data_IF_970869992240
#
_entry.id   IF_970869992240
#
_cell.length_a   1.000
_cell.length_b   1.000
_cell.length_c   1.000
_cell.angle_alpha   90.00
_cell.angle_beta   90.00
_cell.angle_gamma   90.00
#
_symmetry.space_group_name_H-M   'P 1'
#
loop_
_entity.id
_entity.type
_entity.pdbx_description
1 polymer ?
#
# COMPACT_ATOMS: atom_id res chain seq x y z
N UNK A 1 20.08 17.68 -20.78
CA UNK A 1 18.56 18.07 -19.73
C UNK A 1 18.32 15.93 -19.60
N UNK A 2 18.22 15.88 -18.10
CA UNK A 2 18.16 14.43 -18.27
C UNK A 2 16.67 14.16 -16.79
N UNK A 3 15.81 13.05 -17.31
CA UNK A 3 14.54 12.70 -16.58
C UNK A 3 14.79 11.43 -16.28
N UNK A 4 14.48 11.68 -14.90
CA UNK A 4 14.30 9.82 -14.00
C UNK A 4 12.47 10.27 -13.50
N UNK A 5 12.06 8.66 -13.68
CA UNK A 5 11.58 8.11 -12.58
C UNK A 5 12.38 7.12 -12.11
N UNK A 6 11.49 7.57 -10.56
CA UNK A 6 12.22 6.90 -9.40
C UNK A 6 11.14 6.30 -8.22
N UNK A 7 11.32 5.34 -8.26
CA UNK A 7 10.46 4.37 -6.83
C UNK A 7 11.15 4.01 -5.36
N UNK A 8 10.72 4.58 -4.51
CA UNK A 8 11.79 4.32 -2.96
C UNK A 8 10.44 3.96 -2.33
N UNK A 9 11.29 3.31 -1.22
CA UNK A 9 10.65 2.70 -0.03
C UNK A 9 11.51 3.24 0.83
N UNK A 10 11.02 3.93 2.09
CA UNK A 10 11.27 4.76 3.07
C UNK A 10 10.60 4.05 4.34
N UNK A 11 11.41 4.02 5.48
CA UNK A 11 10.84 2.72 6.50
C UNK A 11 11.74 3.83 8.04
N UNK A 12 10.94 4.17 9.16
CA UNK A 12 10.76 4.66 10.37
C UNK A 12 10.38 3.88 11.02
N UNK A 13 11.59 3.59 12.24
CA UNK A 13 11.66 2.63 13.01
C UNK A 13 12.15 3.21 14.21
N UNK A 14 11.58 3.88 15.22
CA UNK A 14 11.69 4.72 16.85
C UNK A 14 12.32 5.91 16.53
N UNK A 15 13.90 5.77 16.42
CA UNK A 15 15.19 6.49 15.92
C UNK A 15 15.74 6.40 14.92
N UNK A 16 15.35 5.18 13.85
CA UNK A 16 16.23 4.49 12.22
C UNK A 16 15.63 4.64 11.47
N UNK A 17 15.91 5.19 10.49
CA UNK A 17 15.37 5.14 9.24
C UNK A 17 16.13 4.50 7.57
N UNK A 18 15.82 4.08 7.18
CA UNK A 18 16.24 3.34 5.87
C UNK A 18 15.42 3.90 4.87
N UNK A 19 15.91 4.13 3.43
CA UNK A 19 15.85 4.53 2.43
C UNK A 19 16.43 3.33 1.36
N UNK A 20 15.44 2.79 0.03
CA UNK A 20 15.96 1.70 -0.50
C UNK A 20 15.50 2.08 -1.81
N UNK A 21 15.75 2.30 -2.83
CA UNK A 21 15.20 2.12 -4.73
C UNK A 21 14.41 1.23 -4.73
N UNK A 22 13.86 1.92 -5.96
CA UNK A 22 12.76 0.23 -5.89
C UNK A 22 12.88 -0.09 -7.48
N UNK A 23 12.86 1.55 -8.05
CA UNK A 23 13.11 1.49 -9.53
C UNK A 23 14.10 3.04 -10.00
N UNK A 24 14.39 2.62 -11.13
CA UNK A 24 15.34 4.07 -11.64
C UNK A 24 15.16 4.34 -13.00
N UNK A 25 14.62 4.79 -13.71
CA UNK A 25 14.28 4.53 -14.86
C UNK A 25 14.54 5.88 -15.55
N UNK A 26 15.62 6.21 -16.59
CA UNK A 26 15.73 7.08 -17.44
C UNK A 26 14.89 7.63 -18.10
N UNK A 27 14.40 8.79 -18.81
CA UNK A 27 13.57 9.85 -18.86
C UNK A 27 14.27 10.53 -20.21
N UNK A 28 14.59 9.61 -21.09
CA UNK A 28 15.05 10.01 -22.46
C UNK A 28 14.33 11.48 -22.87
N UNK A 29 15.33 12.89 -23.26
CA UNK A 29 14.88 13.33 -23.34
C UNK A 29 15.69 14.04 -25.22
N UNK A 30 16.11 12.55 -25.59
CA UNK A 30 16.95 12.93 -26.99
C UNK A 30 16.19 13.73 -28.21
N UNK A 31 15.55 12.92 -28.33
CA UNK A 31 14.62 13.88 -29.69
C UNK A 31 14.60 15.14 -29.51
N UNK A 32 14.45 16.09 -28.13
CA UNK A 32 14.22 17.65 -28.06
C UNK A 32 15.98 17.84 -27.63
N UNK A 33 17.14 17.17 -27.66
CA UNK A 33 18.12 17.23 -27.53
C UNK A 33 19.08 17.42 -29.00
N UNK A 34 18.49 16.67 -29.39
CA UNK A 34 18.60 16.24 -31.25
C UNK A 34 18.49 17.64 -32.06
N UNK A 35 17.49 18.02 -31.36
CA UNK A 35 16.74 19.32 -32.25
C UNK A 35 17.53 20.77 -31.98
N UNK A 36 18.67 20.51 -30.85
CA UNK A 36 18.84 21.70 -30.01
C UNK A 36 20.29 21.51 -30.54
N UNK A 37 20.65 20.46 -31.06
CA UNK A 37 22.38 20.45 -31.20
C UNK A 37 22.83 21.09 -32.79
N UNK A 38 23.24 22.14 -32.22
CA UNK A 38 24.47 22.69 -33.30
C UNK A 38 25.20 21.89 -33.65
N UNK A 39 25.52 22.16 -35.26
CA UNK A 39 26.54 21.19 -36.35
C UNK A 39 28.00 21.46 -35.49
N UNK A 40 28.43 21.79 -34.55
CA UNK A 40 29.52 21.68 -33.70
C UNK A 40 29.28 20.91 -32.59
N UNK A 41 28.02 20.60 -32.34
CA UNK A 41 27.76 18.77 -31.15
C UNK A 41 27.35 19.96 -30.68
N UNK A 42 27.58 21.19 -30.01
CA UNK A 42 26.68 22.13 -28.80
C UNK A 42 25.34 21.81 -28.72
N UNK A 43 24.78 21.86 -27.45
CA UNK A 43 23.95 22.47 -27.27
C UNK A 43 22.86 23.27 -26.95
N UNK A 44 21.73 23.74 -28.16
CA UNK A 44 21.41 25.42 -27.43
C UNK A 44 19.68 25.37 -27.89
N UNK A 45 19.11 25.26 -26.55
CA UNK A 45 17.62 25.29 -26.57
C UNK A 45 17.40 26.78 -26.98
N UNK A 46 16.29 26.86 -28.02
CA UNK A 46 16.11 28.49 -28.36
C UNK A 46 14.96 28.69 -27.65
N UNK A 47 15.21 29.94 -27.66
CA UNK A 47 13.51 30.58 -26.69
C UNK A 47 12.43 29.68 -27.02
N UNK A 48 11.67 29.74 -26.30
CA UNK A 48 9.89 28.85 -26.31
C UNK A 48 9.41 28.00 -25.44
N UNK A 49 8.34 27.27 -25.42
CA UNK A 49 7.60 26.55 -24.67
C UNK A 49 8.24 24.88 -25.46
N UNK A 50 8.21 23.99 -25.04
CA UNK A 50 8.58 22.68 -25.12
C UNK A 50 7.59 21.54 -24.17
N UNK A 51 7.04 20.93 -25.05
CA UNK A 51 6.51 20.10 -24.93
C UNK A 51 6.41 18.57 -25.22
N UNK A 52 7.06 17.97 -23.81
CA UNK A 52 7.84 16.03 -24.67
C UNK A 52 6.84 15.25 -23.55
N UNK A 53 6.54 14.18 -25.03
CA UNK A 53 5.54 13.16 -23.79
C UNK A 53 6.83 11.80 -23.90
N UNK A 54 6.52 11.57 -22.81
CA UNK A 54 7.28 9.92 -22.89
C UNK A 54 6.37 8.84 -22.10
N UNK A 55 6.53 8.20 -22.52
CA UNK A 55 5.94 6.95 -21.96
C UNK A 55 6.90 6.06 -20.97
N UNK A 56 6.15 5.37 -19.67
CA UNK A 56 7.43 4.79 -18.48
C UNK A 56 6.68 3.38 -18.81
N UNK A 57 6.73 2.45 -18.83
CA UNK A 57 6.39 0.96 -18.36
C UNK A 57 6.89 1.21 -16.50
N UNK A 58 6.49 0.62 -15.86
CA UNK A 58 6.79 0.32 -14.39
C UNK A 58 6.45 -1.54 -14.64
N UNK A 59 7.40 -1.98 -13.93
CA UNK A 59 7.14 -3.65 -14.05
C UNK A 59 6.15 -4.39 -12.77
N UNK A 60 5.50 -4.98 -13.13
CA UNK A 60 4.28 -5.99 -12.21
C UNK A 60 4.80 -6.03 -11.10
N UNK A 61 5.83 -6.15 -10.47
CA UNK A 61 6.60 -6.51 -9.43
C UNK A 61 7.17 -5.24 -8.27
N UNK A 62 6.55 -3.92 -9.16
CA UNK A 62 6.71 -2.71 -8.29
C UNK A 62 5.43 -2.45 -7.45
N UNK A 63 6.05 -1.98 -6.24
CA UNK A 63 4.14 -2.11 -5.36
C UNK A 63 4.00 -1.01 -5.68
N UNK A 64 2.13 -0.74 -5.32
CA UNK A 64 1.56 0.41 -5.32
C UNK A 64 2.40 1.56 -4.10
N UNK A 65 1.94 2.71 -4.69
CA UNK A 65 2.21 3.58 -3.60
C UNK A 65 1.60 3.46 -1.94
N UNK A 66 2.35 3.55 -0.97
CA UNK A 66 1.95 3.49 0.39
C UNK A 66 2.63 4.67 1.06
N UNK A 67 1.32 5.08 2.12
CA UNK A 67 1.65 6.32 3.06
C UNK A 67 1.85 5.34 4.56
N UNK A 68 2.66 5.33 5.44
CA UNK A 68 1.87 4.95 6.42
C UNK A 68 2.91 5.88 7.77
N UNK A 69 2.69 6.10 9.07
CA UNK A 69 3.53 6.02 10.31
C UNK A 69 4.25 5.55 9.99
N UNK A 70 4.93 4.59 10.09
CA UNK A 70 6.60 3.65 9.69
C UNK A 70 6.87 3.24 8.63
N UNK A 71 6.63 3.80 7.58
CA UNK A 71 7.33 3.84 6.33
C UNK A 71 6.09 4.09 5.22
N UNK A 72 6.97 4.29 3.87
CA UNK A 72 5.99 5.14 3.17
C UNK A 72 6.62 3.95 1.36
N UNK A 73 6.11 3.96 0.40
CA UNK A 73 6.64 3.75 -0.86
C UNK A 73 5.96 4.51 -1.74
N UNK A 74 7.04 5.65 -2.28
CA UNK A 74 7.23 6.71 -3.06
C UNK A 74 7.39 6.54 -4.55
N UNK A 75 6.90 7.67 -5.37
CA UNK A 75 7.76 7.70 -6.48
C UNK A 75 7.58 9.43 -7.44
N UNK A 76 8.60 9.48 -8.29
CA UNK A 76 8.57 10.66 -8.92
C UNK A 76 9.22 10.78 -9.95
N UNK A 77 8.88 11.86 -10.40
CA UNK A 77 9.25 12.23 -11.81
C UNK A 77 10.51 13.45 -11.13
N UNK A 78 11.81 13.31 -11.57
CA UNK A 78 12.86 14.24 -11.51
C UNK A 78 13.44 14.97 -12.86
N UNK A 79 13.37 15.53 -12.95
CA UNK A 79 14.29 16.44 -14.27
C UNK A 79 15.05 17.47 -13.71
N UNK A 80 16.07 17.16 -14.36
CA UNK A 80 17.31 17.46 -13.71
C UNK A 80 17.82 18.92 -15.51
N UNK A 81 17.55 20.13 -15.20
CA UNK A 81 18.56 21.25 -16.31
C UNK A 81 19.61 21.30 -15.56
N UNK A 82 20.59 20.79 -16.43
CA UNK A 82 22.05 21.49 -16.38
C UNK A 82 22.32 22.65 -17.42
N UNK A 83 22.49 23.94 -16.78
CA UNK A 83 23.01 24.88 -18.50
C UNK A 83 24.02 25.73 -17.82
N UNK A 84 25.22 25.82 -18.67
CA UNK A 84 26.26 26.59 -18.46
C UNK A 84 26.63 27.99 -19.22
N UNK A 85 26.79 28.98 -17.77
CA UNK A 85 26.97 30.47 -18.27
C UNK A 85 28.73 30.20 -18.16
N UNK A 86 28.25 31.76 -18.30
CA UNK A 86 29.59 31.81 -18.44
C UNK A 86 30.97 32.22 -17.55
N UNK A 87 29.81 31.74 -16.52
CA UNK A 87 30.95 31.55 -14.69
C UNK A 87 30.48 30.27 -13.99
N UNK A 88 30.80 29.25 -14.54
CA UNK A 88 30.51 27.85 -14.22
C UNK A 88 28.71 27.11 -14.61
N UNK A 89 28.34 26.84 -13.70
CA UNK A 89 27.20 25.76 -14.05
C UNK A 89 25.83 25.43 -13.27
N UNK A 90 24.95 26.06 -13.56
CA UNK A 90 23.53 25.73 -12.91
C UNK A 90 22.97 24.78 -13.03
N UNK A 91 22.22 24.61 -11.84
CA UNK A 91 21.88 23.24 -11.99
C UNK A 91 20.29 23.43 -11.45
N UNK A 92 19.29 23.17 -11.99
CA UNK A 92 17.77 23.38 -12.02
C UNK A 92 17.26 21.82 -11.76
N UNK A 93 16.72 21.34 -10.80
CA UNK A 93 15.95 20.22 -10.58
C UNK A 93 14.53 20.16 -10.17
N UNK A 94 13.60 19.67 -10.93
CA UNK A 94 12.21 20.00 -10.50
C UNK A 94 11.73 18.39 -10.63
N UNK A 95 11.26 18.06 -8.91
CA UNK A 95 10.69 16.89 -8.84
C UNK A 95 9.16 17.05 -8.56
N UNK A 96 8.37 15.84 -9.56
CA UNK A 96 6.92 15.76 -9.49
C UNK A 96 6.70 14.72 -8.45
N UNK A 97 5.94 14.60 -7.49
CA UNK A 97 5.13 13.12 -6.76
C UNK A 97 4.37 12.54 -8.26
N UNK A 98 4.81 11.16 -8.09
CA UNK A 98 3.50 10.06 -8.68
C UNK A 98 2.81 9.24 -8.08
N UNK A 99 1.71 9.18 -8.16
CA UNK A 99 0.87 8.64 -7.46
C UNK A 99 0.75 6.53 -8.31
N UNK A 100 1.47 5.39 -7.92
CA UNK A 100 1.25 4.51 -8.53
C UNK A 100 0.13 3.39 -8.22
N UNK A 101 -0.32 3.11 -9.01
CA UNK A 101 -1.64 2.52 -8.57
C UNK A 101 -1.53 1.25 -9.11
N UNK A 102 -1.56 -0.68 -8.13
CA UNK A 102 -1.17 -1.15 -8.79
C UNK A 102 -2.67 -1.96 -9.49
N UNK A 103 -2.41 -2.51 -10.49
CA UNK A 103 -3.49 -3.17 -11.22
C UNK A 103 -3.71 -4.79 -10.84
N UNK A 104 -4.08 -5.01 -10.16
CA UNK A 104 -4.14 -6.98 -10.33
C UNK A 104 -5.55 -7.55 -10.34
N UNK A 105 -5.46 -8.70 -11.28
CA UNK A 105 -6.16 -8.67 -11.47
C UNK A 105 -6.94 -10.71 -10.93
N UNK A 106 -7.62 -10.32 -10.10
CA UNK A 106 -8.07 -11.07 -9.23
C UNK A 106 -8.76 -12.55 -9.88
N UNK A 107 -9.19 -12.69 -10.87
CA UNK A 107 -10.16 -13.03 -11.44
C UNK A 107 -8.93 -14.92 -12.08
N UNK A 108 -8.11 -14.25 -12.51
CA UNK A 108 -7.01 -15.22 -12.63
C UNK A 108 -6.60 -16.40 -11.36
N UNK A 109 -6.88 -15.93 -10.37
CA UNK A 109 -6.57 -16.58 -8.32
C UNK A 109 -7.86 -17.51 -8.49
N UNK A 110 -7.67 -18.45 -8.44
CA UNK A 110 -8.62 -19.52 -8.54
C UNK A 110 -8.68 -19.46 -6.66
N UNK A 111 -8.15 -19.26 -6.02
CA UNK A 111 -7.86 -19.36 -4.15
C UNK A 111 -8.52 -18.31 -3.91
N UNK A 112 -8.49 -16.66 -4.43
CA UNK A 112 -9.47 -15.87 -4.19
C UNK A 112 -11.14 -15.78 -4.53
N UNK A 113 -11.18 -17.15 -5.03
CA UNK A 113 -12.65 -17.11 -5.38
C UNK A 113 -13.25 -18.31 -4.17
N UNK A 114 -12.61 -18.96 -3.54
CA UNK A 114 -13.10 -19.49 -2.63
C UNK A 114 -13.40 -19.18 -1.26
N UNK A 115 -14.54 -19.96 -0.76
CA UNK A 115 -15.32 -19.11 0.79
C UNK A 115 -13.92 -19.27 1.83
N UNK A 116 -14.08 -18.59 3.02
CA UNK A 116 -12.89 -18.26 3.89
C UNK A 116 -13.93 -18.47 5.07
N UNK A 117 -13.82 -19.46 5.91
CA UNK A 117 -14.09 -20.12 7.17
C UNK A 117 -12.69 -20.08 8.38
N UNK A 118 -13.45 -18.85 9.27
CA UNK A 118 -12.61 -19.03 10.55
C UNK A 118 -13.22 -19.54 11.73
N UNK A 119 -12.77 -20.47 12.54
CA UNK A 119 -13.00 -20.81 13.64
C UNK A 119 -12.44 -20.41 14.87
N UNK A 120 -12.96 -20.06 15.87
CA UNK A 120 -11.36 -19.75 16.83
C UNK A 120 -12.75 -19.79 18.70
N UNK A 121 -11.67 -20.81 18.96
CA UNK A 121 -12.57 -21.00 20.53
C UNK A 121 -12.02 -20.32 21.65
N UNK A 122 -12.47 -19.23 21.78
CA UNK A 122 -12.14 -18.57 23.54
C UNK A 122 -12.60 -19.05 24.89
N UNK A 123 -11.71 -19.76 25.60
CA UNK A 123 -11.90 -20.22 26.88
C UNK A 123 -10.88 -19.18 27.74
N UNK A 124 -11.48 -18.30 28.73
CA UNK A 124 -10.63 -17.53 30.02
C UNK A 124 -11.59 -18.26 30.94
N UNK A 125 -10.21 -18.39 31.96
CA UNK A 125 -11.23 -18.92 33.04
C UNK A 125 -10.16 -17.65 34.13
N UNK A 126 -10.99 -17.20 35.38
CA UNK A 126 -10.25 -16.82 36.19
C UNK A 126 -10.80 -17.26 37.50
N UNK A 127 -9.56 -17.15 38.18
CA UNK A 127 -9.23 -17.78 39.57
C UNK A 127 -9.67 -19.85 38.73
N UNK A 128 -11.06 -19.85 40.03
CA UNK A 128 -11.51 -21.30 39.56
C UNK A 128 -12.58 -21.07 39.40
N UNK A 129 -13.61 -19.70 38.61
CA UNK A 129 -14.44 -19.98 37.53
C UNK A 129 -14.31 -19.38 36.10
N UNK A 130 -14.83 -20.66 34.79
CA UNK A 130 -15.00 -19.95 33.76
C UNK A 130 -15.65 -18.92 33.98
N UNK A 131 -14.86 -18.04 32.77
CA UNK A 131 -15.45 -16.34 32.48
C UNK A 131 -15.99 -16.34 31.33
N UNK A 132 -15.47 -17.03 30.46
CA UNK A 132 -16.05 -17.09 29.18
C UNK A 132 -15.54 -18.43 28.65
N UNK A 133 -16.60 -19.48 28.10
CA UNK A 133 -16.40 -20.47 26.63
C UNK A 133 -17.16 -20.34 26.06
N UNK A 134 -16.91 -20.04 24.94
CA UNK A 134 -17.67 -20.08 23.75
C UNK A 134 -16.31 -20.20 22.35
N UNK A 135 -17.46 -20.60 21.26
CA UNK A 135 -16.85 -20.91 19.71
C UNK A 135 -17.36 -19.56 19.18
N UNK A 136 -16.42 -18.90 18.41
CA UNK A 136 -16.80 -17.76 17.27
C UNK A 136 -16.37 -18.13 15.66
N UNK A 137 -17.69 -17.98 15.15
CA UNK A 137 -17.31 -18.40 13.73
C UNK A 137 -17.65 -17.94 12.95
N UNK A 138 -16.58 -17.45 11.69
CA UNK A 138 -16.82 -16.40 10.66
C UNK A 138 -16.34 -16.67 9.63
N UNK A 139 -17.65 -16.57 8.33
CA UNK A 139 -17.26 -16.94 7.16
C UNK A 139 -17.32 -16.08 5.90
N UNK A 140 -16.59 -15.71 5.47
CA UNK A 140 -16.54 -14.75 4.03
C UNK A 140 -16.75 -15.76 2.77
N UNK A 141 -17.86 -15.13 1.70
CA UNK A 141 -18.27 -15.85 0.57
C UNK A 141 -16.95 -15.87 -0.33
N UNK A 142 -15.57 -15.32 -0.68
CA UNK A 142 -14.60 -15.58 -0.98
C UNK A 142 -13.40 -14.48 -0.09
N UNK A 143 -12.09 -15.08 -0.33
CA UNK A 143 -10.75 -14.99 -0.17
C UNK A 143 -10.50 -13.41 -0.12
N UNK A 144 -11.12 -12.76 -1.70
CA UNK A 144 -10.50 -11.83 -1.60
C UNK A 144 -11.65 -10.60 -2.89
N UNK A 145 -11.59 -9.85 -2.21
CA UNK A 145 -13.02 -8.42 -3.13
C UNK A 145 -11.99 -7.26 -3.62
N UNK A 146 -12.79 -6.78 -4.52
CA UNK A 146 -12.51 -5.61 -5.15
C UNK A 146 -13.17 -4.40 -4.18
N UNK A 147 -12.24 -3.05 -4.77
CA UNK A 147 -12.53 -2.03 -4.34
C UNK A 147 -14.39 -1.42 -4.38
N UNK A 148 -14.87 -1.05 -3.44
CA UNK A 148 -15.97 -0.49 -3.52
C UNK A 148 -17.30 -1.67 -3.73
N UNK A 149 -16.81 -2.96 -3.51
CA UNK A 149 -17.41 -4.39 -3.66
C UNK A 149 -18.17 -4.45 -2.08
N UNK A 150 -19.25 -5.17 -1.77
CA UNK A 150 -19.88 -4.97 -0.67
C UNK A 150 -19.51 -6.97 0.17
N UNK A 151 -18.48 -6.43 0.83
CA UNK A 151 -17.96 -7.79 1.87
C UNK A 151 -19.38 -8.05 2.82
N UNK A 152 -20.08 -9.32 2.62
CA UNK A 152 -20.84 -9.98 3.29
C UNK A 152 -20.32 -11.24 4.54
N UNK A 153 -20.18 -10.67 5.62
CA UNK A 153 -19.72 -11.42 6.96
C UNK A 153 -20.63 -12.07 7.75
N UNK A 154 -20.78 -13.57 7.40
CA UNK A 154 -21.58 -14.33 8.41
C UNK A 154 -20.60 -14.48 9.68
N UNK A 155 -21.32 -14.52 10.79
CA UNK A 155 -20.77 -14.75 12.24
C UNK A 155 -21.70 -15.71 13.15
N UNK A 156 -20.89 -16.65 13.29
CA UNK A 156 -22.19 -17.29 14.69
C UNK A 156 -21.46 -17.44 16.10
N UNK A 157 -21.70 -17.09 16.98
CA UNK A 157 -21.17 -17.45 18.65
C UNK A 157 -21.56 -18.36 19.09
N UNK A 158 -21.44 -19.60 19.16
CA UNK A 158 -21.77 -20.54 20.04
C UNK A 158 -20.86 -20.34 21.73
N UNK A 159 -22.18 -19.64 22.69
CA UNK A 159 -22.20 -19.45 23.86
C UNK A 159 -22.07 -20.66 24.57
N UNK A 160 -21.22 -21.42 25.17
CA UNK A 160 -21.14 -22.54 25.89
C UNK A 160 -21.34 -22.36 27.48
N UNK A 161 -21.11 -20.74 28.15
CA UNK A 161 -21.22 -20.58 29.07
C UNK A 161 -23.39 -19.98 29.88
N UNK A 162 -24.14 -20.90 30.07
CA UNK A 162 -25.54 -20.69 30.21
C UNK A 162 -25.60 -19.35 31.40
N UNK A 163 -24.53 -19.17 32.03
CA UNK A 163 -25.12 -18.21 33.06
C UNK A 163 -24.15 -16.43 32.63
N UNK A 164 -23.77 -16.57 31.22
CA UNK A 164 -22.41 -15.64 31.11
C UNK A 164 -22.82 -14.85 29.81
N UNK A 165 -24.01 -14.38 29.40
CA UNK A 165 -24.07 -14.47 27.74
C UNK A 165 -23.17 -13.25 27.48
N UNK A 166 -22.29 -13.61 26.43
CA UNK A 166 -21.83 -12.77 25.36
C UNK A 166 -22.94 -11.68 24.78
N UNK A 167 -22.53 -10.49 25.29
CA UNK A 167 -23.54 -9.44 24.83
C UNK A 167 -23.33 -8.57 23.90
N UNK A 168 -22.69 -8.64 23.57
CA UNK A 168 -21.66 -8.04 22.26
C UNK A 168 -20.52 -8.31 21.21
N UNK A 169 -20.66 -8.13 20.17
CA UNK A 169 -19.52 -8.85 19.04
C UNK A 169 -19.10 -7.42 18.53
N UNK A 170 -17.61 -6.99 17.80
CA UNK A 170 -17.27 -6.42 17.02
C UNK A 170 -16.80 -6.69 16.23
N UNK A 171 -17.03 -6.77 14.36
CA UNK A 171 -16.33 -6.96 13.50
C UNK A 171 -15.89 -6.22 12.90
N UNK A 172 -14.04 -5.85 13.09
CA UNK A 172 -13.52 -4.74 12.40
C UNK A 172 -12.94 -5.51 11.22
N UNK A 173 -12.47 -4.32 10.34
CA UNK A 173 -11.96 -4.92 9.15
C UNK A 173 -10.37 -3.84 9.16
N UNK A 174 -9.56 -4.75 9.40
CA UNK A 174 -8.07 -4.26 9.68
C UNK A 174 -7.20 -4.47 8.68
N UNK A 175 -6.78 -3.13 8.35
CA UNK A 175 -5.61 -3.24 7.66
C UNK A 175 -4.13 -3.10 8.11
N UNK A 176 -3.13 -4.45 7.60
CA UNK A 176 -2.35 -4.49 8.67
C UNK A 176 -0.80 -4.34 7.78
N UNK A 177 -0.06 -2.73 8.04
CA UNK A 177 0.61 -2.11 7.29
C UNK A 177 2.43 -3.02 8.78
N UNK A 178 3.22 -4.25 7.25
CA UNK A 178 4.08 -4.34 8.34
C UNK A 178 5.82 -3.91 7.89
N UNK A 179 6.30 -2.94 8.70
CA UNK A 179 7.23 -2.41 8.09
C UNK A 179 8.61 -2.54 8.89
N UNK A 180 9.59 -3.30 8.82
CA UNK A 180 10.89 -3.95 8.92
C UNK A 180 11.97 -2.20 8.76
N UNK A 181 13.24 -2.27 9.39
CA UNK A 181 13.89 -1.26 9.36
C UNK A 181 15.09 -1.76 10.26
N UNK A 182 16.32 -1.93 9.82
CA UNK A 182 17.43 -2.23 10.36
C UNK A 182 17.53 -3.83 11.14
N UNK A 183 16.60 -4.67 10.94
CA UNK A 183 15.88 -5.77 11.58
C UNK A 183 15.39 -5.14 12.84
N UNK A 184 14.78 -4.17 12.83
CA UNK A 184 13.50 -3.57 13.77
C UNK A 184 12.46 -4.16 13.57
N UNK A 185 11.55 -4.28 13.52
CA UNK A 185 9.90 -4.21 12.97
C UNK A 185 8.44 -3.75 14.05
N UNK A 186 8.29 -2.68 13.14
CA UNK A 186 6.80 -2.11 13.48
C UNK A 186 5.16 -2.41 12.48
N UNK A 187 4.34 -3.07 13.48
CA UNK A 187 3.19 -2.69 12.98
C UNK A 187 2.37 -1.16 12.58
N UNK A 188 1.69 -1.14 11.30
CA UNK A 188 0.95 -0.14 11.78
C UNK A 188 -0.23 -0.27 11.32
N UNK A 189 -1.43 0.17 12.34
CA UNK A 189 -2.99 -0.83 12.04
C UNK A 189 -3.78 0.17 11.39
N UNK A 190 -4.33 0.34 10.46
CA UNK A 190 -5.56 1.09 9.82
C UNK A 190 -6.85 0.45 10.13
N UNK A 191 -7.43 1.18 11.19
CA UNK A 191 -8.53 -0.05 11.50
C UNK A 191 -9.75 0.56 10.93
N UNK A 192 -11.17 0.28 10.69
CA UNK A 192 -12.21 0.52 9.85
C UNK A 192 -13.35 -0.45 10.81
N UNK A 193 -13.44 -0.10 12.19
CA UNK A 193 -14.92 -0.29 12.90
C UNK A 193 -15.95 -0.21 12.10
N UNK A 194 -16.67 -1.45 11.81
CA UNK A 194 -18.14 -1.19 11.66
C UNK A 194 -19.12 -2.19 12.69
N UNK A 195 -19.97 -1.63 13.06
CA UNK A 195 -21.21 -1.99 14.17
C UNK A 195 -21.80 -2.76 13.39
N UNK A 196 -22.07 -4.28 13.46
CA UNK A 196 -22.88 -4.99 13.21
C UNK A 196 -24.10 -4.93 13.72
N UNK A 197 -25.38 -4.45 12.92
CA UNK A 197 -26.37 -3.93 13.04
C UNK A 197 -27.16 -5.32 13.33
N UNK A 198 -27.34 -6.63 12.84
CA UNK A 198 -27.54 -7.79 12.38
C UNK A 198 -27.11 -8.96 12.78
N UNK A 199 -26.63 -9.28 14.53
CA UNK A 199 -26.11 -10.63 14.66
C UNK A 199 -27.54 -11.21 15.18
N UNK A 200 -27.43 -12.77 15.05
CA UNK A 200 -28.52 -13.80 15.19
C UNK A 200 -27.25 -14.38 16.27
N UNK A 201 -27.62 -14.17 17.46
CA UNK A 201 -27.06 -15.16 18.61
C UNK A 201 -28.11 -16.48 18.99
N UNK A 202 -27.73 -17.50 18.12
CA UNK A 202 -28.10 -18.60 18.78
C UNK A 202 -27.77 -19.03 19.77
N UNK A 203 -28.37 -18.64 20.98
CA UNK A 203 -28.52 -19.78 22.48
C UNK A 203 -28.37 -20.91 22.60
N UNK A 204 -28.13 -21.86 22.07
CA UNK A 204 -28.18 -23.37 22.14
C UNK A 204 -28.73 -23.91 23.78
N UNK A 205 -29.86 -23.94 24.38
CA UNK A 205 -31.08 -24.12 24.97
C UNK A 205 -30.36 -25.38 26.07
#
# INVERSE_FOLDING_TARGET
MIGIFEGKYHTYCSNQSETYPIIGLRIGFDEILQRWETRNGKIRAPAGCYCFESRITIDENCPGTLITKNGTIEYAIIVKLKTSGRIGHSENVKMKPVFVVPVVDISWYTSFRAPVFVQKNYKKKFLCCNKINATLCIELEKAAFITGEKINVYGEIDNQHNSKPIKEGLVELVSVFRCRCKGAQKYSLILVIFKLENFTVQIAL
#
